data_IF_545041692263
#
_entry.id   IF_545041692263
#
_cell.length_a   1.000
_cell.length_b   1.000
_cell.length_c   1.000
_cell.angle_alpha   90.00
_cell.angle_beta   90.00
_cell.angle_gamma   90.00
#
_symmetry.space_group_name_H-M   'P 1'
#
loop_
_entity.id
_entity.type
_entity.pdbx_description
1 polymer ?
#
# COMPACT_ATOMS: atom_id res chain seq x y z
N UNK A 1 35.20 -14.31 10.75
CA UNK A 1 34.50 -13.11 9.79
C UNK A 1 33.06 -13.72 9.29
N UNK A 2 31.97 -12.49 10.56
CA UNK A 2 30.86 -12.38 9.83
C UNK A 2 30.17 -11.89 8.59
N UNK A 3 30.24 -12.95 7.63
CA UNK A 3 29.57 -12.43 6.18
C UNK A 3 29.15 -11.12 6.45
N UNK A 4 29.15 -9.73 5.64
CA UNK A 4 28.76 -8.37 5.68
C UNK A 4 27.79 -8.57 4.81
N UNK A 5 27.01 -9.30 4.15
CA UNK A 5 26.44 -9.29 3.21
C UNK A 5 24.85 -9.64 3.85
N UNK A 6 23.87 -9.16 4.46
CA UNK A 6 22.54 -9.76 5.12
C UNK A 6 22.35 -10.49 4.37
N UNK A 7 21.41 -11.59 4.97
CA UNK A 7 20.65 -12.94 4.42
C UNK A 7 19.78 -12.55 3.57
N UNK A 8 20.03 -12.79 2.13
CA UNK A 8 19.42 -12.67 0.88
C UNK A 8 17.98 -13.55 1.20
N UNK A 9 18.22 -14.16 2.05
CA UNK A 9 16.99 -15.21 2.70
C UNK A 9 16.19 -14.62 3.52
N UNK A 10 16.07 -13.35 3.81
CA UNK A 10 16.05 -12.67 5.26
C UNK A 10 13.87 -12.36 4.82
N UNK A 11 13.25 -12.96 3.11
CA UNK A 11 12.15 -11.90 3.07
C UNK A 11 11.53 -13.19 2.82
N UNK A 12 12.22 -14.41 1.71
CA UNK A 12 12.13 -15.73 1.48
C UNK A 12 12.04 -16.34 2.39
N UNK A 13 11.42 -16.67 3.19
CA UNK A 13 11.35 -17.94 4.37
C UNK A 13 9.84 -18.07 4.89
N UNK A 14 9.40 -19.68 5.09
CA UNK A 14 7.79 -20.19 5.67
C UNK A 14 8.31 -20.37 6.91
N UNK A 15 7.20 -20.00 8.03
CA UNK A 15 6.78 -20.53 9.15
C UNK A 15 5.74 -21.01 9.18
N UNK A 16 6.35 -22.82 9.81
CA UNK A 16 5.60 -23.75 9.78
C UNK A 16 4.11 -23.27 11.05
N UNK A 17 3.06 -22.45 10.74
CA UNK A 17 1.93 -22.15 12.01
C UNK A 17 0.87 -22.70 11.89
N UNK A 18 0.53 -23.23 12.74
CA UNK A 18 -0.85 -24.38 12.21
C UNK A 18 -1.82 -23.40 12.07
N UNK A 19 -2.72 -23.46 11.75
CA UNK A 19 -4.32 -22.42 11.53
C UNK A 19 -5.63 -23.20 11.93
N UNK A 20 -6.16 -21.82 13.00
CA UNK A 20 -7.43 -23.15 13.78
C UNK A 20 -7.99 -22.97 12.87
N UNK A 21 -8.19 -21.94 12.00
CA UNK A 21 -9.50 -22.20 10.57
C UNK A 21 -9.05 -21.87 9.19
N UNK A 22 -8.98 -22.65 8.37
CA UNK A 22 -9.33 -22.50 7.05
C UNK A 22 -9.64 -23.07 6.14
N UNK A 23 -10.48 -21.41 5.66
CA UNK A 23 -11.77 -21.57 4.65
C UNK A 23 -11.25 -22.67 3.48
N UNK A 24 -12.10 -23.22 2.86
CA UNK A 24 -11.77 -23.73 1.54
C UNK A 24 -11.49 -23.45 0.31
N UNK A 25 -10.68 -23.69 -0.54
CA UNK A 25 -10.66 -22.53 -1.75
C UNK A 25 -11.72 -22.38 -2.41
N UNK A 26 -12.28 -21.44 -3.17
CA UNK A 26 -12.82 -20.84 -4.20
C UNK A 26 -13.57 -19.21 -3.09
N UNK A 27 -14.27 -18.80 -4.25
CA UNK A 27 -15.33 -17.70 -3.71
C UNK A 27 -16.62 -18.12 -4.41
N UNK A 28 -17.51 -18.29 -3.18
CA UNK A 28 -18.95 -18.05 -3.28
C UNK A 28 -19.51 -17.93 -2.25
N UNK A 29 -21.16 -17.78 -1.98
CA UNK A 29 -21.75 -16.92 -1.04
C UNK A 29 -21.42 -17.64 0.24
N UNK A 30 -21.00 -18.90 0.33
CA UNK A 30 -21.32 -19.67 1.73
C UNK A 30 -19.76 -19.36 2.43
N UNK A 31 -18.92 -19.42 1.40
CA UNK A 31 -17.79 -18.61 1.88
C UNK A 31 -17.97 -17.62 2.51
N UNK A 32 -18.40 -16.50 1.62
CA UNK A 32 -18.27 -15.23 2.80
C UNK A 32 -19.21 -15.07 3.49
N UNK A 33 -20.20 -15.87 3.49
CA UNK A 33 -21.28 -16.05 4.72
C UNK A 33 -20.12 -16.98 6.02
N UNK A 34 -19.53 -17.37 5.85
CA UNK A 34 -18.41 -18.04 7.25
C UNK A 34 -17.82 -17.13 7.45
N UNK A 35 -16.91 -16.49 6.46
CA UNK A 35 -15.89 -15.25 7.16
C UNK A 35 -16.67 -14.27 8.09
N UNK A 36 -17.72 -13.86 7.60
CA UNK A 36 -19.24 -13.27 8.53
C UNK A 36 -19.04 -13.70 9.65
N UNK A 37 -19.79 -14.98 9.67
CA UNK A 37 -19.60 -15.53 10.91
C UNK A 37 -18.63 -16.05 11.68
N UNK A 38 -17.66 -16.24 11.39
CA UNK A 38 -16.21 -16.34 12.22
C UNK A 38 -15.89 -15.47 12.81
N UNK A 39 -16.06 -13.98 12.23
CA UNK A 39 -14.98 -12.54 12.63
C UNK A 39 -16.94 -12.15 13.55
N UNK A 40 -17.81 -12.79 13.46
CA UNK A 40 -19.24 -12.07 14.50
C UNK A 40 -19.39 -10.89 14.46
N UNK A 41 -19.61 -10.70 12.75
CA UNK A 41 -19.79 -9.30 12.45
C UNK A 41 -21.69 -9.26 12.88
N UNK A 42 -22.00 -7.58 12.72
CA UNK A 42 -23.51 -7.72 12.65
C UNK A 42 -24.03 -7.55 11.31
N UNK A 43 -25.21 -7.99 11.61
CA UNK A 43 -26.14 -8.07 9.86
C UNK A 43 -26.26 -7.31 8.53
N UNK A 44 -25.46 -6.09 8.92
CA UNK A 44 -25.24 -5.23 7.95
C UNK A 44 -23.98 -5.38 7.48
N UNK A 45 -23.07 -5.83 7.77
CA UNK A 45 -21.73 -6.29 7.24
C UNK A 45 -21.85 -7.15 6.52
N UNK A 46 -22.42 -8.54 6.72
CA UNK A 46 -22.75 -9.71 5.87
C UNK A 46 -23.53 -9.20 4.55
N UNK A 47 -24.64 -8.35 4.92
CA UNK A 47 -25.24 -7.97 3.75
C UNK A 47 -24.36 -7.35 2.51
N UNK A 48 -23.78 -6.25 3.54
CA UNK A 48 -22.81 -5.73 2.51
C UNK A 48 -21.77 -6.48 1.64
N UNK A 49 -21.47 -7.28 2.28
CA UNK A 49 -20.37 -8.62 1.79
C UNK A 49 -21.06 -9.19 0.92
N UNK A 50 -22.19 -9.97 0.71
CA UNK A 50 -22.84 -10.58 -0.14
C UNK A 50 -23.34 -9.94 -1.62
N UNK A 51 -23.70 -8.59 -0.64
CA UNK A 51 -24.29 -7.08 -1.84
C UNK A 51 -22.70 -7.34 -2.75
N UNK A 52 -22.09 -7.08 -2.16
CA UNK A 52 -19.99 -6.96 -2.87
C UNK A 52 -19.56 -8.37 -3.77
N UNK A 53 -20.20 -9.61 -2.77
CA UNK A 53 -19.97 -10.59 -4.11
C UNK A 53 -20.45 -10.48 -5.53
N UNK A 54 -21.99 -10.09 -5.65
CA UNK A 54 -22.45 -10.31 -6.53
C UNK A 54 -22.16 -8.90 -7.27
N UNK A 55 -21.98 -7.82 -7.03
CA UNK A 55 -21.20 -7.01 -7.79
C UNK A 55 -19.86 -7.20 -8.22
N UNK A 56 -19.01 -8.19 -7.73
CA UNK A 56 -18.21 -8.69 -8.10
C UNK A 56 -17.82 -9.93 -9.39
N UNK A 57 -18.95 -10.47 -9.42
CA UNK A 57 -19.48 -11.52 -9.92
C UNK A 57 -20.07 -11.05 -11.30
N UNK A 58 -20.80 -9.86 -11.24
CA UNK A 58 -21.16 -9.14 -12.63
C UNK A 58 -20.23 -8.15 -12.68
N UNK A 59 -19.17 -7.38 -12.81
CA UNK A 59 -18.30 -7.11 -13.11
C UNK A 59 -16.96 -7.52 -14.03
N UNK A 60 -17.03 -7.18 -15.52
CA UNK A 60 -16.21 -7.36 -15.96
C UNK A 60 -14.30 -7.53 -15.82
N UNK A 61 -13.70 -8.81 -15.86
CA UNK A 61 -11.69 -8.14 -15.49
C UNK A 61 -11.82 -6.83 -16.39
N UNK A 62 -10.92 -5.85 -15.59
CA UNK A 62 -10.65 -4.65 -16.27
C UNK A 62 -9.35 -5.45 -17.53
N UNK A 63 -9.77 -4.27 -18.53
CA UNK A 63 -9.05 -4.23 -20.05
C UNK A 63 -7.78 -3.57 -20.51
N UNK A 64 -7.45 -3.12 -19.49
CA UNK A 64 -6.29 -2.30 -19.38
C UNK A 64 -5.63 -2.96 -18.03
N UNK A 65 -4.01 -1.97 -17.77
CA UNK A 65 -3.68 -2.91 -17.23
C UNK A 65 -2.33 -3.80 -17.20
N UNK A 66 -2.02 -4.23 -16.94
CA UNK A 66 -1.32 -5.66 -17.10
C UNK A 66 -2.48 -6.93 -17.06
N UNK A 67 -1.80 -8.38 -17.75
CA UNK A 67 -2.72 -9.40 -17.41
C UNK A 67 -2.67 -10.06 -15.99
N UNK A 68 -3.86 -10.36 -16.10
CA UNK A 68 -4.32 -10.95 -15.01
C UNK A 68 -4.78 -12.63 -15.21
N UNK A 69 -4.25 -13.44 -14.77
CA UNK A 69 -4.52 -14.97 -14.94
C UNK A 69 -4.57 -15.68 -13.51
N UNK A 70 -5.25 -14.91 -12.70
CA UNK A 70 -5.56 -15.35 -11.05
C UNK A 70 -6.88 -16.21 -11.63
N UNK A 71 -7.17 -17.76 -10.56
CA UNK A 71 -7.53 -17.92 -10.84
C UNK A 71 -8.47 -18.38 -9.68
N UNK A 72 -9.65 -17.50 -9.31
CA UNK A 72 -10.58 -17.22 -7.85
C UNK A 72 -11.10 -18.38 -7.64
N UNK A 73 -11.33 -19.15 -8.22
CA UNK A 73 -11.21 -20.85 -7.62
C UNK A 73 -10.33 -22.03 -6.78
N UNK A 74 -9.36 -21.16 -7.39
CA UNK A 74 -7.86 -21.83 -6.47
C UNK A 74 -7.19 -21.14 -5.41
N UNK A 75 -7.66 -20.06 -5.10
CA UNK A 75 -7.47 -18.68 -3.68
C UNK A 75 -8.22 -19.52 -2.16
N UNK A 76 -7.59 -19.49 -1.34
CA UNK A 76 -7.76 -19.59 0.42
C UNK A 76 -7.97 -17.75 0.21
N UNK A 77 -9.52 -17.62 0.85
CA UNK A 77 -10.10 -16.26 1.00
C UNK A 77 -9.82 -16.15 2.49
N UNK A 78 -9.94 -16.88 3.52
CA UNK A 78 -9.24 -16.96 4.86
C UNK A 78 -8.82 -18.38 5.71
N UNK A 79 -7.52 -17.14 6.72
CA UNK A 79 -7.16 -18.52 7.21
C UNK A 79 -7.12 -17.75 8.86
N UNK A 80 -7.01 -18.00 9.80
CA UNK A 80 -7.51 -17.95 11.21
C UNK A 80 -5.78 -18.04 11.68
N UNK A 81 -4.97 -18.12 12.08
CA UNK A 81 -3.61 -17.97 12.37
C UNK A 81 -3.44 -18.65 13.95
N UNK A 82 -4.44 -17.72 14.65
CA UNK A 82 -4.73 -17.95 16.00
C UNK A 82 -6.26 -18.10 16.87
N UNK A 83 -6.31 -18.21 18.09
CA UNK A 83 -7.22 -18.14 18.31
C UNK A 83 -7.86 -16.89 18.76
N UNK A 84 -6.72 -15.79 19.53
CA UNK A 84 -6.94 -14.73 19.92
C UNK A 84 -6.08 -13.73 19.30
N UNK A 85 -6.10 -12.25 19.24
CA UNK A 85 -5.38 -11.80 19.37
C UNK A 85 -4.22 -11.27 20.67
N UNK A 86 -2.88 -11.50 20.52
CA UNK A 86 -2.35 -11.44 21.95
C UNK A 86 -2.40 -9.57 22.34
N UNK A 87 -2.95 -9.43 23.74
CA UNK A 87 -2.29 -7.73 23.78
C UNK A 87 -1.32 -7.24 24.60
N UNK A 88 -0.51 -8.11 24.45
CA UNK A 88 1.04 -8.42 24.62
C UNK A 88 1.55 -8.69 23.71
N UNK A 89 3.16 -8.74 23.30
CA UNK A 89 3.88 -9.70 22.50
C UNK A 89 4.64 -10.70 23.04
N UNK A 90 4.34 -11.15 24.06
CA UNK A 90 4.50 -12.20 24.83
C UNK A 90 3.21 -13.40 24.47
N UNK A 91 2.42 -13.06 24.26
CA UNK A 91 0.87 -13.51 24.35
C UNK A 91 1.22 -14.24 22.19
N UNK A 92 2.05 -13.44 21.62
CA UNK A 92 1.70 -14.26 20.50
C UNK A 92 2.44 -15.35 20.32
N UNK A 93 1.94 -16.12 19.56
CA UNK A 93 2.40 -17.91 19.48
C UNK A 93 3.80 -17.47 18.90
N UNK A 94 4.68 -18.40 19.16
CA UNK A 94 6.37 -18.08 19.17
C UNK A 94 6.54 -18.37 17.23
N UNK A 95 5.78 -19.12 16.74
CA UNK A 95 6.45 -19.24 15.19
C UNK A 95 5.77 -17.56 14.41
N UNK A 96 5.09 -17.23 14.89
CA UNK A 96 4.52 -15.82 14.62
C UNK A 96 5.02 -14.93 14.79
N UNK A 97 5.88 -14.32 16.27
CA UNK A 97 7.00 -14.01 16.65
C UNK A 97 7.94 -14.24 16.11
N UNK A 98 8.49 -15.39 15.83
CA UNK A 98 10.04 -15.51 14.73
C UNK A 98 10.02 -14.85 13.89
N UNK A 99 9.21 -15.25 12.88
CA UNK A 99 8.65 -14.51 11.77
C UNK A 99 8.72 -13.04 11.83
N UNK A 100 8.35 -12.38 12.69
CA UNK A 100 8.08 -10.79 12.48
C UNK A 100 9.91 -10.43 12.92
N UNK A 101 10.11 -11.56 14.21
CA UNK A 101 11.56 -11.33 14.51
C UNK A 101 12.86 -10.74 13.35
N UNK A 102 12.52 -12.14 12.62
CA UNK A 102 13.05 -12.83 11.06
C UNK A 102 12.65 -11.50 10.23
N UNK A 103 12.08 -10.56 9.95
CA UNK A 103 11.64 -9.69 9.21
C UNK A 103 12.40 -8.50 9.67
N UNK A 104 13.04 -8.59 10.91
CA UNK A 104 13.54 -7.06 11.51
C UNK A 104 12.75 -5.96 12.13
N UNK A 105 11.82 -7.02 12.53
CA UNK A 105 10.74 -5.52 13.78
C UNK A 105 11.47 -5.89 15.43
N UNK A 106 12.87 -5.13 15.58
CA UNK A 106 12.92 -5.06 16.58
C UNK A 106 12.07 -4.72 17.73
N UNK A 107 12.16 -5.44 19.15
CA UNK A 107 11.39 -4.95 19.87
C UNK A 107 11.30 -3.14 20.58
N UNK A 108 12.80 -2.63 19.89
CA UNK A 108 13.47 -0.87 20.08
C UNK A 108 12.30 -0.79 19.38
N UNK A 109 12.22 -0.53 18.32
CA UNK A 109 11.02 -0.04 16.92
C UNK A 109 10.04 -0.20 17.69
N UNK A 110 9.28 -1.17 18.04
CA UNK A 110 7.85 -1.60 18.59
C UNK A 110 8.03 -0.18 19.71
N UNK A 111 8.97 -0.03 20.65
CA UNK A 111 8.96 0.80 22.13
C UNK A 111 9.09 2.27 21.60
N UNK A 112 9.42 2.48 20.20
CA UNK A 112 9.59 4.21 20.26
C UNK A 112 8.67 4.53 19.18
N UNK A 113 7.67 3.84 18.88
CA UNK A 113 6.80 4.30 17.85
C UNK A 113 5.14 4.54 18.62
N UNK A 114 4.17 5.36 17.71
CA UNK A 114 3.07 5.42 18.47
C UNK A 114 1.99 4.53 18.96
N UNK A 115 2.13 3.57 18.23
CA UNK A 115 1.42 2.04 18.14
C UNK A 115 1.78 1.25 16.89
N UNK A 116 1.75 0.32 17.16
CA UNK A 116 2.25 -1.00 16.36
C UNK A 116 1.38 -2.34 16.17
N UNK A 117 0.91 -2.36 14.76
CA UNK A 117 0.12 -3.46 14.92
C UNK A 117 0.85 -4.55 13.81
N UNK A 118 0.42 -5.93 13.82
CA UNK A 118 1.03 -7.18 13.18
C UNK A 118 0.16 -7.66 12.62
N UNK A 119 -0.19 -8.16 11.23
CA UNK A 119 -0.71 -8.92 10.24
C UNK A 119 -0.47 -10.08 10.06
N UNK A 120 -0.84 -11.28 10.50
CA UNK A 120 -0.30 -12.97 9.66
C UNK A 120 -1.67 -13.45 8.97
N UNK A 121 -1.29 -13.66 7.53
CA UNK A 121 -2.41 -14.07 6.91
C UNK A 121 -3.49 -13.07 6.74
N UNK A 122 -4.58 -13.65 7.54
CA UNK A 122 -6.09 -12.92 7.32
C UNK A 122 -6.46 -12.39 8.88
N UNK A 123 -5.77 -12.37 9.87
CA UNK A 123 -5.82 -11.83 11.12
C UNK A 123 -4.70 -11.02 11.98
N UNK A 124 -4.90 -9.98 12.16
CA UNK A 124 -3.95 -9.23 13.36
C UNK A 124 -4.26 -9.91 14.54
N UNK A 125 -2.81 -10.03 14.70
CA UNK A 125 -2.28 -10.82 15.63
C UNK A 125 -1.46 -10.40 17.00
N UNK A 126 -1.50 -9.20 16.93
CA UNK A 126 -1.08 -7.92 17.59
C UNK A 126 -1.30 -6.45 17.69
N UNK A 127 -1.52 -5.74 18.34
CA UNK A 127 -2.02 -4.69 18.70
C UNK A 127 -1.44 -3.48 19.59
N UNK A 128 -0.40 -2.36 19.53
CA UNK A 128 -0.58 -1.51 20.53
C UNK A 128 -1.07 -0.18 20.25
N UNK A 129 -1.26 0.76 21.22
CA UNK A 129 -1.23 2.01 21.17
C UNK A 129 -0.62 2.72 22.49
N UNK A 130 0.20 3.62 22.18
CA UNK A 130 0.54 4.51 23.84
C UNK A 130 -0.56 4.86 24.54
N UNK A 131 -0.44 5.09 25.77
CA UNK A 131 -1.70 5.18 26.77
C UNK A 131 -1.82 6.91 26.54
N UNK A 132 -0.85 7.41 26.57
CA UNK A 132 -1.26 8.86 26.03
C UNK A 132 -2.18 9.12 25.14
N UNK A 133 -1.96 8.96 23.85
CA UNK A 133 -3.01 8.69 23.22
C UNK A 133 -4.26 8.34 23.33
N UNK A 134 -4.43 7.18 23.81
CA UNK A 134 -5.84 6.19 23.86
C UNK A 134 -6.12 7.20 24.79
N UNK A 135 -5.84 8.18 25.88
CA UNK A 135 -6.22 8.90 27.15
C UNK A 135 -6.83 9.98 26.11
N UNK A 136 -6.43 10.58 25.03
CA UNK A 136 -6.65 11.58 24.28
C UNK A 136 -7.95 11.22 22.98
N UNK A 137 -8.10 9.90 23.05
CA UNK A 137 -9.34 9.58 22.03
C UNK A 137 -8.74 8.94 20.76
N UNK A 138 -7.49 9.22 20.70
CA UNK A 138 -6.84 8.04 19.42
C UNK A 138 -7.46 6.86 19.18
N UNK A 139 -8.02 6.09 18.25
CA UNK A 139 -8.33 5.08 18.04
C UNK A 139 -7.12 4.19 17.21
N UNK A 140 -6.44 2.98 17.67
CA UNK A 140 -5.87 2.36 16.63
C UNK A 140 -5.94 1.11 16.58
N UNK A 141 -7.01 0.46 16.06
CA UNK A 141 -7.17 -0.85 15.88
C UNK A 141 -7.71 -1.68 14.66
N UNK A 142 -7.77 -2.67 14.90
CA UNK A 142 -8.26 -3.80 13.74
C UNK A 142 -9.08 -3.49 13.53
N UNK A 143 -9.66 -3.24 11.66
CA UNK A 143 -10.98 -2.82 10.96
C UNK A 143 -12.09 -4.15 11.86
N UNK A 144 -11.91 -5.23 11.66
CA UNK A 144 -12.99 -6.24 11.97
C UNK A 144 -13.19 -6.06 13.54
N UNK A 145 -12.46 -5.26 15.00
CA UNK A 145 -12.93 -5.03 16.10
C UNK A 145 -13.40 -3.84 15.72
N UNK A 146 -12.65 -2.66 14.81
CA UNK A 146 -13.67 -1.87 14.49
C UNK A 146 -15.08 -1.92 14.29
N UNK A 147 -15.33 -2.75 13.70
CA UNK A 147 -17.04 -3.27 12.95
C UNK A 147 -18.06 -3.49 14.44
N UNK A 148 -16.84 -3.70 15.21
CA UNK A 148 -18.30 -4.28 16.55
C UNK A 148 -18.25 -3.13 17.44
N UNK A 149 -16.65 -2.21 18.05
CA UNK A 149 -16.58 -1.37 19.17
C UNK A 149 -17.04 0.00 18.50
N UNK A 150 -16.70 0.11 17.36
CA UNK A 150 -17.23 1.40 16.75
C UNK A 150 -18.09 1.19 15.40
N UNK A 151 -19.44 0.91 15.84
CA UNK A 151 -19.83 0.64 14.69
C UNK A 151 -20.51 1.68 13.72
N UNK A 152 -20.82 2.81 14.51
CA UNK A 152 -20.91 4.38 14.18
C UNK A 152 -20.14 5.25 12.76
N UNK A 153 -18.90 5.12 13.59
CA UNK A 153 -17.99 5.40 12.75
C UNK A 153 -17.58 4.56 11.38
N UNK A 154 -18.32 3.15 11.33
CA UNK A 154 -17.72 2.27 10.85
C UNK A 154 -18.93 2.65 9.47
N UNK A 155 -20.26 2.82 10.08
CA UNK A 155 -20.96 3.15 8.69
C UNK A 155 -20.89 4.98 8.47
N UNK A 156 -20.81 5.63 9.09
CA UNK A 156 -20.21 6.77 8.64
C UNK A 156 -19.45 6.55 7.33
N UNK A 157 -18.35 6.11 6.74
CA UNK A 157 -17.32 6.02 6.28
C UNK A 157 -16.98 4.93 5.39
N UNK A 158 -17.10 3.43 5.84
CA UNK A 158 -16.88 2.54 5.60
C UNK A 158 -17.54 2.11 3.98
N UNK A 159 -16.76 1.99 3.08
CA UNK A 159 -17.25 1.41 1.62
C UNK A 159 -17.87 2.88 0.99
N UNK A 160 -18.30 3.54 1.48
CA UNK A 160 -18.49 5.18 0.48
C UNK A 160 -17.28 5.69 0.25
N UNK A 161 -16.34 5.66 0.39
CA UNK A 161 -15.31 6.55 -0.45
C UNK A 161 -15.03 5.70 -1.54
N UNK A 162 -14.58 4.38 -0.90
CA UNK A 162 -14.25 3.44 -1.90
C UNK A 162 -15.62 2.46 -2.13
N UNK A 163 -16.77 2.40 -2.57
CA UNK A 163 -17.47 1.62 -2.77
C UNK A 163 -17.57 0.25 -3.49
N UNK A 164 -18.14 -0.56 -3.37
CA UNK A 164 -18.19 -1.62 -3.79
C UNK A 164 -18.00 -2.49 -5.56
N UNK A 165 -19.02 -1.06 -5.91
CA UNK A 165 -19.32 -0.53 -7.57
C UNK A 165 -18.32 0.25 -7.74
N UNK A 166 -17.18 0.87 -7.29
CA UNK A 166 -15.72 1.14 -8.15
C UNK A 166 -15.01 0.71 -9.09
N UNK A 167 -14.41 -0.56 -8.52
CA UNK A 167 -13.70 -1.38 -9.47
C UNK A 167 -14.21 -2.83 -8.92
N UNK A 168 -13.94 -3.93 -9.96
CA UNK A 168 -13.89 -5.17 -9.65
C UNK A 168 -12.93 -5.57 -8.28
N UNK A 169 -11.69 -5.10 -8.19
CA UNK A 169 -11.30 -5.54 -7.00
C UNK A 169 -11.44 -4.93 -5.40
N UNK A 170 -11.74 -3.58 -5.60
CA UNK A 170 -12.75 -3.00 -4.66
C UNK A 170 -13.85 -3.73 -4.46
N UNK A 171 -14.68 -4.55 -5.27
CA UNK A 171 -16.27 -5.34 -5.19
C UNK A 171 -15.58 -6.78 -4.18
N UNK A 172 -14.12 -7.20 -4.85
CA UNK A 172 -13.78 -8.82 -4.29
C UNK A 172 -13.44 -8.26 -2.61
N UNK A 173 -12.78 -7.32 -2.78
CA UNK A 173 -12.48 -6.79 -1.02
C UNK A 173 -13.44 -6.68 -0.42
N UNK A 174 -14.20 -6.01 -0.63
CA UNK A 174 -15.67 -5.94 0.25
C UNK A 174 -16.27 -6.76 0.28
N UNK A 175 -16.52 -8.28 -0.04
CA UNK A 175 -16.74 -9.20 0.34
C UNK A 175 -16.27 -9.99 0.97
N UNK A 176 -14.53 -9.33 0.67
CA UNK A 176 -13.87 -11.11 1.77
C UNK A 176 -12.97 -10.57 2.49
N UNK A 177 -12.89 -9.18 2.67
CA UNK A 177 -12.28 -8.24 3.52
C UNK A 177 -12.02 -9.12 4.74
N UNK A 178 -10.57 -8.89 5.56
CA UNK A 178 -9.87 -9.30 6.78
C UNK A 178 -8.77 -8.34 7.41
N UNK A 179 -8.91 -8.06 8.84
CA UNK A 179 -7.93 -7.31 9.08
C UNK A 179 -7.96 -6.18 8.62
N UNK A 180 -6.36 -5.30 8.31
CA UNK A 180 -6.17 -4.01 8.30
C UNK A 180 -6.48 -3.22 9.45
N UNK A 181 -6.59 -1.69 9.29
CA UNK A 181 -6.33 -0.87 10.15
C UNK A 181 -7.47 0.12 10.34
N UNK A 182 -7.75 0.31 11.43
CA UNK A 182 -8.65 1.53 11.71
C UNK A 182 -8.35 2.46 12.84
N UNK A 183 -8.19 3.23 12.42
CA UNK A 183 -7.60 4.81 12.74
C UNK A 183 -8.47 5.94 12.75
N UNK A 184 -9.34 6.41 13.74
CA UNK A 184 -9.32 7.84 14.27
C UNK A 184 -8.41 8.81 15.12
N UNK A 185 -8.06 9.31 14.41
CA UNK A 185 -7.64 10.85 15.33
C UNK A 185 -8.35 11.94 15.70
N UNK A 186 -8.70 12.21 16.89
CA UNK A 186 -9.60 13.61 17.26
C UNK A 186 -9.28 14.73 16.66
N UNK A 187 -10.23 15.27 17.06
CA UNK A 187 -9.90 17.06 16.96
C UNK A 187 -8.71 17.82 17.41
N UNK A 188 -8.00 18.21 16.75
CA UNK A 188 -6.63 19.00 17.38
C UNK A 188 -5.78 18.04 17.72
N UNK A 189 -5.58 16.54 17.61
CA UNK A 189 -4.90 15.85 18.47
C UNK A 189 -3.61 15.45 17.31
N UNK A 190 -2.75 15.83 17.64
CA UNK A 190 -1.48 15.82 16.71
C UNK A 190 -0.75 14.44 17.47
N UNK A 191 -0.59 13.47 15.87
CA UNK A 191 0.27 12.23 16.88
C UNK A 191 1.70 12.72 16.31
N UNK A 192 2.75 12.45 16.80
CA UNK A 192 4.19 13.29 16.37
C UNK A 192 5.06 11.80 16.21
N UNK A 193 4.91 10.41 16.60
CA UNK A 193 5.71 9.37 16.21
C UNK A 193 4.45 8.92 14.96
N UNK A 194 5.10 8.27 14.15
CA UNK A 194 4.30 7.53 12.77
C UNK A 194 3.34 5.67 13.68
N UNK A 195 1.79 5.81 13.45
CA UNK A 195 1.14 4.32 13.71
C UNK A 195 2.37 3.30 12.70
N UNK A 196 2.30 2.33 13.18
CA UNK A 196 2.85 1.70 11.73
C UNK A 196 1.68 -0.18 11.98
N UNK A 197 2.00 -0.51 10.79
CA UNK A 197 1.27 -1.61 10.39
C UNK A 197 2.12 -2.90 9.64
N UNK A 198 1.87 -4.02 9.84
CA UNK A 198 2.81 -5.27 8.98
C UNK A 198 2.05 -6.24 8.87
N UNK A 199 1.90 -6.80 7.53
CA UNK A 199 1.27 -7.38 6.81
C UNK A 199 2.40 -8.84 6.28
N UNK A 200 1.96 -9.60 6.46
CA UNK A 200 2.68 -11.06 6.29
C UNK A 200 1.88 -12.20 5.68
N UNK A 201 2.13 -12.26 4.19
CA UNK A 201 1.08 -13.84 3.82
C UNK A 201 2.37 -14.40 3.95
N UNK A 202 1.48 -15.83 4.40
CA UNK A 202 3.06 -16.84 4.61
C UNK A 202 2.36 -18.15 4.30
N UNK A 203 0.66 -17.94 3.76
CA UNK A 203 0.59 -19.45 3.23
C UNK A 203 0.27 -19.66 1.96
N UNK A 204 0.78 -21.07 1.36
CA UNK A 204 0.57 -21.02 0.15
C UNK A 204 -0.86 -20.53 -0.51
N UNK A 205 -1.16 -20.36 -2.27
CA UNK A 205 -2.03 -20.05 -2.66
C UNK A 205 -3.12 -19.14 -1.42
N UNK A 206 -2.86 -19.02 -0.61
CA UNK A 206 -3.73 -17.39 0.13
C UNK A 206 -3.60 -15.84 -0.64
N UNK A 207 -4.82 -15.53 -0.62
CA UNK A 207 -5.07 -14.30 -0.59
C UNK A 207 -5.30 -13.51 0.51
N UNK A 208 -4.66 -12.36 0.38
CA UNK A 208 -4.77 -11.29 1.72
C UNK A 208 -5.55 -9.68 0.96
N UNK A 209 -6.42 -9.67 2.00
CA UNK A 209 -7.69 -8.70 1.82
C UNK A 209 -8.32 -7.68 2.61
N UNK A 210 -6.80 -7.21 3.13
CA UNK A 210 -7.20 -5.87 4.56
C UNK A 210 -7.96 -4.75 3.57
N UNK A 211 -8.83 -4.30 5.00
CA UNK A 211 -9.44 -3.25 4.41
C UNK A 211 -9.22 -1.82 5.94
N UNK A 212 -8.26 -0.95 5.55
CA UNK A 212 -7.66 0.41 6.23
C UNK A 212 -8.69 1.67 6.15
N UNK A 213 -9.36 2.04 7.60
CA UNK A 213 -9.93 2.97 7.25
C UNK A 213 -9.07 4.09 8.30
N UNK A 214 -8.64 5.24 7.97
CA UNK A 214 -7.91 6.02 8.45
C UNK A 214 -8.99 7.72 8.35
N UNK A 215 -9.44 8.11 10.11
CA UNK A 215 -10.16 9.21 10.00
C UNK A 215 -9.48 10.25 10.79
N UNK A 216 -9.16 11.57 9.81
CA UNK A 216 -8.51 12.28 10.61
C UNK A 216 -9.04 13.10 10.79
N UNK A 217 -9.94 13.42 12.15
CA UNK A 217 -10.54 15.25 12.33
C UNK A 217 -9.95 16.24 12.11
N UNK A 218 -10.87 17.29 12.51
CA UNK A 218 -10.16 18.81 11.92
C UNK A 218 -9.13 19.07 12.83
N UNK A 219 -8.01 19.84 12.16
CA UNK A 219 -6.75 20.22 12.83
C UNK A 219 -6.08 18.71 13.25
N UNK A 220 -6.27 17.70 13.30
CA UNK A 220 -5.30 16.38 13.59
C UNK A 220 -5.04 16.37 12.95
N UNK A 221 -3.49 15.64 13.41
CA UNK A 221 -2.25 14.74 12.55
C UNK A 221 -1.86 13.88 12.79
N UNK A 222 -1.71 12.57 11.67
CA UNK A 222 -1.15 11.32 11.95
C UNK A 222 -0.13 11.05 10.48
N UNK A 223 1.20 10.60 11.08
CA UNK A 223 1.42 9.16 10.34
C UNK A 223 1.54 8.26 10.15
N UNK A 224 0.57 7.48 9.45
CA UNK A 224 0.62 5.61 8.98
C UNK A 224 1.73 5.00 8.24
N UNK A 225 2.21 3.97 8.56
CA UNK A 225 3.11 3.58 7.88
C UNK A 225 2.97 2.18 7.55
N UNK A 226 3.09 1.30 6.55
CA UNK A 226 2.28 0.19 6.61
C UNK A 226 3.79 -0.68 5.50
N UNK A 227 4.49 -1.74 6.09
CA UNK A 227 5.07 -2.22 5.26
C UNK A 227 4.71 -4.26 5.08
N UNK A 228 4.58 -4.36 4.06
CA UNK A 228 3.91 -5.60 3.21
C UNK A 228 4.94 -6.60 2.74
N UNK A 229 4.79 -7.81 3.16
CA UNK A 229 5.55 -8.67 2.95
C UNK A 229 5.03 -10.13 2.67
N UNK A 230 5.84 -10.64 1.40
CA UNK A 230 5.29 -12.40 1.38
C UNK A 230 6.83 -13.58 1.01
N UNK A 231 6.65 -14.48 1.29
CA UNK A 231 7.68 -15.21 0.29
C UNK A 231 7.69 -16.04 -0.63
N UNK A 232 8.14 -16.37 -1.27
CA UNK A 232 7.85 -16.89 -2.80
C UNK A 232 7.13 -18.58 -3.11
N UNK A 233 6.57 -18.87 -3.87
CA UNK A 233 5.59 -19.99 -3.54
C UNK A 233 5.86 -20.57 -5.31
N UNK A 234 5.53 -21.61 -5.50
CA UNK A 234 5.12 -22.18 -7.21
C UNK A 234 3.94 -21.55 -7.71
N UNK A 235 2.36 -21.34 -6.55
CA UNK A 235 1.49 -21.17 -7.03
C UNK A 235 1.40 -19.75 -6.87
N UNK A 236 0.87 -18.90 -7.64
CA UNK A 236 -0.18 -17.97 -7.64
C UNK A 236 -0.72 -17.29 -6.13
N UNK A 237 -0.76 -16.11 -5.93
CA UNK A 237 -1.18 -15.36 -4.78
C UNK A 237 -2.01 -13.53 -5.27
N UNK A 238 -2.51 -13.62 -4.40
CA UNK A 238 -3.21 -12.37 -4.69
C UNK A 238 -3.48 -11.63 -3.29
N UNK A 239 -2.98 -10.47 -3.29
CA UNK A 239 -2.89 -9.58 -2.83
C UNK A 239 -3.96 -8.38 -3.09
N UNK A 240 -5.08 -8.19 -2.27
CA UNK A 240 -6.38 -7.34 -2.92
C UNK A 240 -6.72 -6.20 -1.73
N UNK A 241 -6.23 -4.89 -1.30
CA UNK A 241 -6.32 -4.37 -0.73
C UNK A 241 -7.25 -3.26 -1.07
N UNK A 242 -7.98 -2.51 0.38
CA UNK A 242 -8.64 -1.28 0.14
C UNK A 242 -8.39 -0.51 1.06
N UNK A 243 -7.82 1.36 0.92
CA UNK A 243 -7.62 2.21 1.76
C UNK A 243 -8.48 3.26 1.87
N UNK A 244 -9.37 3.62 2.61
CA UNK A 244 -10.07 4.81 2.40
C UNK A 244 -9.96 5.58 3.39
N UNK A 245 -9.48 6.84 3.09
CA UNK A 245 -8.72 8.39 4.19
C UNK A 245 -10.06 9.35 4.18
N UNK A 246 -10.44 9.84 5.44
CA UNK A 246 -11.03 11.27 5.38
C UNK A 246 -10.29 12.08 6.25
N UNK A 247 -9.68 13.58 5.64
CA UNK A 247 -8.95 14.05 5.97
C UNK A 247 -9.71 15.37 5.91
N UNK A 248 -10.47 15.89 7.04
CA UNK A 248 -11.35 16.89 7.83
C UNK A 248 -10.79 18.09 7.54
N UNK A 249 -11.43 19.22 7.67
CA UNK A 249 -10.65 20.74 7.70
C UNK A 249 -9.57 20.78 8.78
N UNK A 250 -8.34 21.63 7.85
CA UNK A 250 -6.84 21.78 8.40
C UNK A 250 -6.01 20.70 9.04
N UNK A 251 -6.82 19.05 8.55
CA UNK A 251 -6.10 17.89 9.33
C UNK A 251 -4.99 17.52 8.21
N UNK A 252 -3.92 16.68 8.80
CA UNK A 252 -2.96 16.04 8.10
C UNK A 252 -2.54 14.49 8.22
N UNK A 253 -2.73 13.89 6.95
CA UNK A 253 -2.38 12.54 6.95
C UNK A 253 -1.31 12.47 6.00
N UNK A 254 -0.79 11.62 6.39
CA UNK A 254 0.61 11.09 5.76
C UNK A 254 0.40 9.36 5.98
N UNK A 255 0.40 9.06 4.70
CA UNK A 255 0.64 7.45 4.53
C UNK A 255 1.76 7.09 3.64
N UNK A 256 2.38 6.35 4.28
CA UNK A 256 3.58 5.69 3.69
C UNK A 256 3.30 4.30 3.72
N UNK A 257 3.58 3.17 2.47
CA UNK A 257 3.84 1.84 1.78
C UNK A 257 5.15 1.77 1.29
N UNK A 258 5.46 0.60 2.04
CA UNK A 258 7.03 -0.30 1.69
C UNK A 258 6.33 -1.65 0.81
N UNK A 259 6.33 -1.79 -0.15
CA UNK A 259 5.75 -3.20 -0.42
C UNK A 259 6.93 -3.71 -0.95
N UNK A 260 7.32 -5.06 -0.61
CA UNK A 260 8.18 -6.24 -1.10
C UNK A 260 7.65 -7.50 -1.44
N UNK A 261 6.89 -7.94 -2.58
CA UNK A 261 6.27 -8.72 -2.57
C UNK A 261 6.66 -10.40 -3.26
N UNK A 262 7.03 -11.17 -3.11
CA UNK A 262 7.29 -12.16 -4.26
C UNK A 262 6.41 -12.13 -5.61
N UNK A 263 7.29 -12.66 -6.51
CA UNK A 263 6.98 -12.55 -8.03
C UNK A 263 5.97 -13.21 -8.50
N UNK A 264 5.12 -14.39 -7.46
CA UNK A 264 4.02 -15.01 -7.75
C UNK A 264 2.73 -13.72 -7.42
N UNK A 265 2.73 -12.93 -6.89
CA UNK A 265 2.07 -12.58 -5.99
C UNK A 265 0.90 -11.24 -7.21
N UNK A 266 0.25 -11.38 -7.38
CA UNK A 266 -0.93 -10.12 -7.87
C UNK A 266 -1.10 -9.16 -6.89
N UNK A 267 -0.93 -8.19 -7.11
CA UNK A 267 -1.09 -6.70 -6.02
C UNK A 267 -1.71 -5.58 -6.51
N UNK A 268 -3.28 -5.93 -6.27
CA UNK A 268 -4.35 -5.12 -6.98
C UNK A 268 -5.26 -4.42 -5.93
N UNK A 269 -4.54 -3.09 -5.49
CA UNK A 269 -4.72 -2.26 -4.21
C UNK A 269 -5.65 -0.88 -4.98
N UNK A 270 -6.42 -0.41 -4.14
CA UNK A 270 -7.64 0.59 -4.47
C UNK A 270 -7.21 1.30 -3.25
N UNK A 271 -6.59 2.65 -3.44
CA UNK A 271 -6.40 3.81 -2.21
C UNK A 271 -7.38 5.08 -2.82
N UNK A 272 -8.07 5.63 -1.56
CA UNK A 272 -8.69 6.91 -2.23
C UNK A 272 -8.76 7.62 -0.58
N UNK A 273 -8.54 8.98 -0.76
CA UNK A 273 -8.48 9.94 0.11
C UNK A 273 -9.41 11.08 -0.03
N UNK A 274 -10.37 11.43 0.57
CA UNK A 274 -11.09 12.70 0.64
C UNK A 274 -10.56 13.96 1.39
N UNK A 275 -10.42 14.55 0.73
CA UNK A 275 -9.32 16.12 2.06
C UNK A 275 -10.31 17.48 1.98
N UNK A 276 -10.26 17.60 3.19
CA UNK A 276 -11.81 18.59 3.16
C UNK A 276 -10.70 20.26 3.05
N UNK A 277 -11.50 21.45 3.38
CA UNK A 277 -10.94 22.62 4.08
C UNK A 277 -9.44 22.61 4.39
N UNK A 278 -8.74 23.22 3.38
CA UNK A 278 -7.41 23.64 3.84
C UNK A 278 -6.46 22.10 4.28
N UNK A 279 -7.15 20.77 4.34
CA UNK A 279 -6.43 19.56 4.89
C UNK A 279 -5.54 18.98 3.70
N UNK A 280 -4.17 18.33 4.37
CA UNK A 280 -3.37 17.70 3.42
C UNK A 280 -3.29 16.40 3.47
N UNK A 281 -3.06 15.99 2.10
CA UNK A 281 -3.16 14.25 2.43
C UNK A 281 -1.68 14.10 1.03
N UNK A 282 -0.81 13.00 2.17
CA UNK A 282 0.19 12.71 1.28
C UNK A 282 0.41 11.12 1.43
N UNK A 283 0.55 10.49 0.52
CA UNK A 283 1.14 9.20 0.07
C UNK A 283 2.76 8.80 -0.68
N UNK A 284 2.80 8.42 -0.14
CA UNK A 284 4.18 8.12 -0.13
C UNK A 284 4.53 6.56 -0.34
N UNK A 285 4.55 5.96 -1.53
CA UNK A 285 4.74 4.39 -2.04
C UNK A 285 5.82 4.24 -2.66
N UNK A 286 6.77 3.11 -1.88
CA UNK A 286 7.41 2.10 -2.64
C UNK A 286 7.08 1.18 -2.75
N UNK A 287 6.83 0.35 -4.26
CA UNK A 287 7.01 -0.51 -5.18
C UNK A 287 7.43 -2.10 -5.47
N UNK A 288 8.30 -2.71 -4.57
CA UNK A 288 9.02 -3.86 -5.46
C UNK A 288 8.49 -5.08 -5.54
N UNK A 289 8.99 -6.42 -6.23
CA UNK A 289 8.66 -7.58 -6.83
C UNK A 289 7.00 -7.27 -7.51
N UNK A 290 6.43 -8.26 -6.92
CA UNK A 290 4.91 -8.85 -7.58
C UNK A 290 5.38 -9.22 -8.74
N UNK A 291 4.28 -10.32 -9.53
CA UNK A 291 3.62 -10.34 -10.86
C UNK A 291 3.72 -9.02 -11.46
N UNK A 292 2.50 -8.63 -10.88
CA UNK A 292 1.78 -7.64 -11.60
C UNK A 292 1.56 -6.69 -10.13
N UNK A 293 1.46 -5.50 -9.87
CA UNK A 293 0.78 -4.34 -9.09
C UNK A 293 0.13 -3.63 -10.22
N UNK A 294 -0.94 -3.46 -9.63
CA UNK A 294 -2.00 -2.42 -9.73
C UNK A 294 -2.78 -1.26 -8.84
N UNK A 295 -1.94 -0.63 -8.99
CA UNK A 295 -2.05 0.88 -7.80
C UNK A 295 -2.13 2.02 -8.26
N UNK A 296 -2.92 2.70 -7.61
CA UNK A 296 -3.47 4.07 -8.08
C UNK A 296 -4.04 5.26 -7.19
N UNK A 297 -3.31 5.62 -6.15
CA UNK A 297 -3.58 5.99 -5.48
C UNK A 297 -4.15 7.44 -5.37
N UNK A 298 -5.60 8.06 -4.62
CA UNK A 298 -6.18 9.11 -5.46
C UNK A 298 -6.27 9.79 -3.94
N UNK A 299 -6.39 11.74 -4.25
CA UNK A 299 -6.49 12.41 -3.36
C UNK A 299 -7.77 13.05 -4.23
N UNK A 300 -8.86 13.07 -3.74
CA UNK A 300 -9.92 14.21 -3.79
C UNK A 300 -9.91 15.14 -2.89
N UNK A 301 -9.39 16.49 -3.40
CA UNK A 301 -9.86 17.76 -2.67
C UNK A 301 -11.09 18.31 -2.63
N UNK A 302 -11.86 18.23 -1.91
CA UNK A 302 -13.44 18.42 -1.80
C UNK A 302 -13.84 19.44 -1.49
N UNK A 303 -13.05 20.53 -1.02
CA UNK A 303 -13.22 21.90 -0.13
C UNK A 303 -11.76 22.64 -0.47
N UNK A 304 -12.22 24.07 -0.17
CA UNK A 304 -11.34 24.97 -1.15
C UNK A 304 -9.64 25.04 -0.23
N UNK A 305 -9.00 25.00 -0.17
CA UNK A 305 -7.05 25.27 -0.26
C UNK A 305 -6.80 23.71 0.25
N UNK A 306 -7.98 22.51 -0.72
CA UNK A 306 -7.26 20.97 -0.05
C UNK A 306 -6.30 21.20 -0.61
N UNK A 307 -4.84 20.40 -0.86
CA UNK A 307 -3.73 19.89 -0.77
C UNK A 307 -3.28 18.22 -0.91
N UNK A 308 -2.97 17.57 -2.56
CA UNK A 308 -2.80 16.38 -2.65
C UNK A 308 -1.44 15.96 -2.59
N UNK A 309 -0.75 15.17 -2.45
CA UNK A 309 1.13 14.65 -2.41
C UNK A 309 1.16 13.48 -2.82
N UNK A 310 1.64 12.92 -3.55
CA UNK A 310 1.83 11.26 -4.05
C UNK A 310 3.01 11.15 -4.81
N UNK A 311 3.71 10.75 -3.85
CA UNK A 311 5.51 10.28 -4.16
C UNK A 311 5.37 8.78 -4.36
N UNK A 312 5.71 8.56 -5.43
CA UNK A 312 5.80 7.02 -5.87
C UNK A 312 7.15 6.27 -6.30
N UNK A 313 7.99 5.23 -5.76
CA UNK A 313 9.14 4.80 -6.86
C UNK A 313 7.95 3.15 -7.05
N UNK A 314 8.09 2.82 -8.35
CA UNK A 314 8.45 1.58 -8.66
C UNK A 314 9.68 0.81 -9.67
N UNK A 315 10.15 -0.07 -8.86
CA UNK A 315 10.86 -1.35 -9.24
C UNK A 315 10.39 -2.69 -10.37
N UNK A 316 10.79 -2.69 -11.23
CA UNK A 316 9.98 -3.87 -11.71
C UNK A 316 11.44 -4.65 -12.69
N UNK A 317 11.83 -5.62 -12.14
CA UNK A 317 12.62 -6.55 -12.57
C UNK A 317 12.35 -7.96 -13.88
N UNK A 318 12.88 -8.68 -13.49
CA UNK A 318 12.58 -9.95 -14.70
C UNK A 318 11.13 -10.26 -13.94
N UNK A 319 10.44 -10.77 -14.75
CA UNK A 319 8.81 -11.12 -14.95
C UNK A 319 7.55 -10.23 -14.12
N UNK A 320 8.28 -8.98 -13.93
CA UNK A 320 7.49 -8.33 -13.11
C UNK A 320 7.36 -6.98 -14.11
N UNK A 321 5.58 -6.57 -13.58
CA UNK A 321 5.03 -5.62 -14.00
C UNK A 321 4.61 -4.50 -13.02
N UNK A 322 5.14 -3.77 -12.85
CA UNK A 322 4.58 -2.72 -11.64
C UNK A 322 4.03 -1.14 -12.78
N UNK A 323 2.23 -1.39 -12.59
CA UNK A 323 1.69 -0.68 -13.13
C UNK A 323 1.11 -0.28 -11.88
N UNK A 324 1.97 1.33 -11.52
CA UNK A 324 1.82 2.26 -10.82
C UNK A 324 1.45 3.37 -11.07
N UNK A 325 0.59 4.23 -10.50
CA UNK A 325 0.18 5.90 -10.93
C UNK A 325 0.24 6.32 -9.66
N UNK A 326 -1.21 7.73 -9.99
CA UNK A 326 -1.52 8.47 -9.30
C UNK A 326 -2.94 9.57 -9.54
N UNK A 327 -3.91 9.50 -8.63
CA UNK A 327 -4.95 10.27 -9.56
C UNK A 327 -4.89 11.81 -8.25
N UNK A 328 -5.26 12.85 -8.94
CA UNK A 328 -5.41 14.01 -8.27
C UNK A 328 -6.84 14.92 -8.47
N UNK A 329 -7.70 14.89 -8.02
CA UNK A 329 -9.28 15.55 -8.41
C UNK A 329 -9.62 16.50 -7.50
N UNK A 330 -9.30 17.54 -8.29
CA UNK A 330 -9.76 19.68 -7.93
C UNK A 330 -11.20 19.23 -8.48
N UNK A 331 -11.91 19.09 -6.78
CA UNK A 331 -13.57 19.32 -6.56
C UNK A 331 -13.64 20.87 -5.66
N UNK A 332 -12.65 21.84 -5.67
CA UNK A 332 -13.33 23.08 -5.36
C UNK A 332 -11.75 23.87 -5.14
N UNK A 333 -12.11 25.03 -5.35
CA UNK A 333 -11.45 26.15 -5.54
C UNK A 333 -10.22 25.97 -4.73
N UNK A 334 -8.89 26.79 -5.39
CA UNK A 334 -7.22 27.08 -4.81
C UNK A 334 -6.87 25.99 -3.76
N UNK A 335 -7.39 24.45 -4.88
CA UNK A 335 -6.31 23.51 -4.13
C UNK A 335 -5.69 23.41 -5.45
N UNK A 336 -4.68 22.58 -4.07
CA UNK A 336 -3.40 21.69 -4.98
C UNK A 336 -3.17 20.62 -5.19
N UNK A 337 -2.27 20.22 -6.08
CA UNK A 337 -1.54 18.87 -5.96
C UNK A 337 -0.67 18.72 -6.69
N UNK A 338 0.38 18.07 -6.60
CA UNK A 338 1.82 17.39 -6.63
C UNK A 338 1.76 16.22 -7.12
N UNK A 339 2.24 15.40 -7.82
CA UNK A 339 2.87 14.22 -8.43
C UNK A 339 4.03 13.71 -8.41
N UNK A 340 4.74 12.85 -7.87
CA UNK A 340 6.02 12.66 -8.47
C UNK A 340 6.11 11.29 -8.60
N UNK A 341 6.24 10.96 -9.91
CA UNK A 341 6.20 9.14 -10.06
C UNK A 341 8.16 8.54 -10.18
N UNK A 342 8.33 8.04 -10.03
CA UNK A 342 9.70 7.46 -10.54
C UNK A 342 9.95 6.21 -10.66
N UNK A 343 10.06 5.46 -11.73
CA UNK A 343 10.14 4.14 -11.96
C UNK A 343 11.59 3.74 -12.80
N UNK A 344 11.91 2.32 -12.38
CA UNK A 344 13.28 1.82 -12.72
C UNK A 344 12.87 -0.30 -13.09
N UNK A 345 13.55 0.21 -14.27
CA UNK A 345 12.94 -1.21 -15.22
C UNK A 345 14.29 -1.85 -15.42
N UNK A 346 14.54 -3.34 -14.65
CA UNK A 346 15.87 -3.85 -15.24
C UNK A 346 15.09 -5.50 -15.58
N UNK A 347 16.60 -5.72 -16.82
CA UNK A 347 16.22 -7.21 -16.83
C UNK A 347 15.14 -8.09 -17.54
N UNK A 348 14.55 -6.71 -18.66
CA UNK A 348 13.13 -7.20 -18.72
C UNK A 348 12.52 -6.66 -18.04
N UNK A 349 12.37 -6.05 -17.13
CA UNK A 349 11.10 -5.20 -16.38
C UNK A 349 9.87 -4.39 -16.92
N UNK A 350 8.69 -4.18 -16.74
CA UNK A 350 8.33 -3.44 -17.22
C UNK A 350 7.36 -2.34 -16.20
N UNK A 351 7.16 -1.02 -16.21
CA UNK A 351 6.67 -0.36 -15.36
C UNK A 351 5.92 0.84 -16.50
N UNK A 352 5.13 0.70 -15.51
CA UNK A 352 3.95 1.85 -16.61
C UNK A 352 3.31 2.82 -15.20
N UNK A 353 3.12 3.97 -15.71
CA UNK A 353 2.75 5.07 -15.21
C UNK A 353 1.29 5.20 -15.79
N UNK A 354 0.37 5.15 -14.80
CA UNK A 354 -1.09 5.65 -15.08
C UNK A 354 -1.55 6.75 -14.44
N UNK A 355 -1.41 8.19 -14.68
CA UNK A 355 -1.56 9.63 -14.12
C UNK A 355 -3.57 10.04 -14.15
N UNK A 356 -4.30 10.31 -13.49
CA UNK A 356 -5.41 11.33 -13.70
C UNK A 356 -5.23 12.36 -12.59
N UNK A 357 -4.70 13.79 -13.76
CA UNK A 357 -5.61 14.89 -13.04
C UNK A 357 -6.89 15.62 -13.35
N UNK A 358 -7.56 15.42 -12.87
CA UNK A 358 -9.21 15.92 -12.94
C UNK A 358 -9.71 17.47 -12.00
N UNK A 359 -9.69 18.32 -12.98
CA UNK A 359 -10.51 19.40 -12.31
C UNK A 359 -11.84 19.80 -12.52
N UNK A 360 -12.67 19.51 -11.76
CA UNK A 360 -14.17 19.75 -11.95
C UNK A 360 -14.36 21.76 -12.03
N UNK A 361 -16.00 21.35 -12.69
CA UNK A 361 -16.42 22.95 -12.91
C UNK A 361 -16.41 23.60 -11.38
N UNK A 362 -15.87 24.82 -11.81
CA UNK A 362 -15.54 25.42 -9.96
C UNK A 362 -14.49 25.50 -9.50
N UNK A 363 -13.65 24.78 -9.80
CA UNK A 363 -12.50 24.40 -9.02
C UNK A 363 -11.43 25.73 -9.47
N UNK A 364 -11.78 26.87 -9.47
CA UNK A 364 -10.78 27.96 -10.04
C UNK A 364 -9.79 27.94 -8.94
N UNK A 365 -8.39 28.84 -9.71
CA UNK A 365 -7.38 28.61 -9.20
C UNK A 365 -6.57 27.15 -8.83
N UNK A 366 -7.44 26.19 -8.71
CA UNK A 366 -6.25 24.99 -8.41
C UNK A 366 -4.84 24.99 -9.29
N UNK A 367 -4.25 24.18 -8.97
CA UNK A 367 -3.11 23.87 -9.49
C UNK A 367 -2.20 22.80 -9.23
N UNK A 368 -2.06 21.87 -10.05
CA UNK A 368 -1.10 20.88 -9.97
C UNK A 368 -0.25 20.71 -10.77
N UNK A 369 1.07 19.74 -10.48
CA UNK A 369 2.25 19.55 -11.09
C UNK A 369 2.15 18.06 -11.32
N UNK A 370 2.83 17.39 -12.13
CA UNK A 370 2.66 15.73 -12.43
C UNK A 370 4.32 15.84 -12.87
N UNK A 371 5.56 14.94 -12.08
CA UNK A 371 6.42 15.02 -12.75
C UNK A 371 6.82 12.76 -12.98
N UNK A 372 7.12 12.51 -13.77
CA UNK A 372 7.09 11.03 -14.01
C UNK A 372 8.52 10.76 -15.20
N UNK A 373 8.85 10.48 -13.96
CA UNK A 373 10.35 10.57 -14.44
C UNK A 373 10.98 8.38 -14.27
N UNK A 374 11.09 8.33 -15.43
CA UNK A 374 11.77 6.54 -16.14
C UNK A 374 13.12 5.91 -15.94
N UNK A 375 14.11 5.55 -15.65
CA UNK A 375 15.19 5.48 -16.11
C UNK A 375 14.80 3.32 -16.20
N UNK A 376 15.51 3.18 -17.65
CA UNK A 376 15.34 2.03 -18.12
C UNK A 376 17.21 1.48 -17.98
N UNK A 377 17.51 0.00 -17.76
CA UNK A 377 18.82 -0.12 -17.06
C UNK A 377 19.41 -1.27 -18.20
N UNK A 378 18.55 -1.74 -18.63
CA UNK A 378 18.81 -2.87 -20.24
C UNK A 378 17.65 -2.64 -21.28
N UNK A 379 18.18 -2.71 -22.78
CA UNK A 379 17.23 -2.94 -23.67
C UNK A 379 16.65 -3.55 -24.02
N UNK A 380 16.16 -5.10 -22.68
CA UNK A 380 14.75 -5.49 -22.99
C UNK A 380 13.70 -4.92 -22.03
N UNK A 381 14.40 -4.39 -20.93
CA UNK A 381 12.92 -3.50 -20.12
C UNK A 381 12.31 -2.30 -20.81
N UNK A 382 10.58 -2.19 -20.39
CA UNK A 382 10.14 -1.34 -20.89
C UNK A 382 9.68 -0.33 -19.49
N UNK A 383 9.62 1.48 -19.90
CA UNK A 383 8.97 2.04 -19.65
C UNK A 383 7.15 2.48 -20.05
N UNK A 384 5.56 2.51 -19.44
CA UNK A 384 5.02 3.49 -20.07
C UNK A 384 4.41 4.56 -19.18
N UNK A 385 3.80 5.39 -20.21
CA UNK A 385 3.51 6.62 -19.64
C UNK A 385 1.90 6.88 -19.79
N UNK A 386 1.13 6.42 -19.36
CA UNK A 386 -0.48 6.97 -20.09
C UNK A 386 -0.98 8.32 -18.83
N UNK A 387 -0.53 9.23 -19.45
CA UNK A 387 -1.35 10.57 -18.71
C UNK A 387 -2.58 10.89 -18.93
N UNK A 388 -3.50 11.08 -18.65
CA UNK A 388 -4.96 11.31 -18.02
C UNK A 388 -5.46 12.55 -17.81
N UNK A 389 -5.75 14.13 -18.61
CA UNK A 389 -5.92 15.33 -17.96
C UNK A 389 -7.61 15.71 -18.73
N UNK A 390 -7.95 15.84 -17.51
CA UNK A 390 -9.39 16.59 -17.69
C UNK A 390 -9.49 17.41 -16.97
N UNK A 391 -9.80 18.95 -18.17
CA UNK A 391 -9.79 20.17 -17.40
C UNK A 391 -11.02 20.87 -17.44
N UNK A 392 -12.04 21.03 -16.63
CA UNK A 392 -13.39 21.67 -16.74
C UNK A 392 -13.34 23.28 -16.45
N UNK A 393 -12.65 23.69 -16.06
CA UNK A 393 -12.24 24.94 -15.31
C UNK A 393 -11.28 25.81 -16.18
N UNK A 394 -11.59 27.15 -16.43
CA UNK A 394 -10.40 27.97 -17.54
C UNK A 394 -9.43 28.23 -16.51
N UNK A 395 -9.13 28.96 -15.20
CA UNK A 395 -8.50 29.53 -14.26
C UNK A 395 -8.48 28.60 -13.58
N UNK A 396 -7.13 28.00 -13.83
CA UNK A 396 -6.01 27.10 -13.19
C UNK A 396 -4.83 26.78 -13.82
N UNK A 397 -3.97 26.24 -13.53
CA UNK A 397 -2.80 26.21 -13.75
C UNK A 397 -1.96 24.33 -13.20
N UNK A 398 -2.20 23.60 -14.59
CA UNK A 398 -1.88 22.20 -14.94
C UNK A 398 -0.39 21.99 -15.33
N UNK A 399 0.41 21.52 -14.86
CA UNK A 399 1.63 20.72 -15.70
C UNK A 399 1.98 19.87 -15.42
N UNK A 400 2.47 18.64 -16.44
CA UNK A 400 2.72 17.37 -16.83
C UNK A 400 3.88 17.28 -17.44
N UNK A 401 4.90 16.37 -17.11
CA UNK A 401 6.29 16.37 -17.33
C UNK A 401 6.27 14.89 -17.17
N UNK A 402 6.73 14.14 -18.33
CA UNK A 402 7.19 12.53 -17.82
C UNK A 402 8.78 12.55 -18.68
N UNK A 403 9.58 11.93 -18.36
CA UNK A 403 11.17 11.52 -18.70
C UNK A 403 11.54 10.13 -18.82
N UNK A 404 11.70 9.55 -19.67
CA UNK A 404 12.27 8.18 -19.98
C UNK A 404 13.79 8.65 -20.26
N UNK A 405 14.51 7.62 -19.53
CA UNK A 405 16.03 7.78 -19.59
C UNK A 405 16.70 6.26 -19.50
N UNK A 406 18.16 6.38 -20.18
CA UNK A 406 18.63 4.91 -20.04
C UNK A 406 19.87 5.51 -19.10
N UNK A 407 20.35 4.90 -18.58
CA UNK A 407 21.76 4.83 -17.63
C UNK A 407 22.50 5.31 -18.47
N UNK A 408 23.21 6.85 -18.33
CA UNK A 408 24.30 7.19 -18.67
C UNK A 408 25.54 6.80 -19.47
N UNK A 409 25.84 6.24 -20.66
CA UNK A 409 27.11 5.34 -20.84
C UNK A 409 28.30 6.64 -20.42
N UNK A 410 27.90 7.67 -20.42
CA UNK A 410 29.15 8.40 -19.80
C UNK A 410 29.51 8.61 -18.21
N UNK A 411 27.97 8.19 -17.28
CA UNK A 411 28.10 8.14 -15.99
C UNK A 411 28.84 6.87 -15.31
N UNK A 412 28.63 6.19 -16.21
CA UNK A 412 28.40 4.45 -16.26
C UNK A 412 30.68 4.24 -16.36
N UNK A 413 31.15 5.21 -17.60
CA UNK A 413 32.18 5.23 -17.93
C UNK A 413 33.22 6.11 -16.54
N UNK A 414 32.44 7.30 -16.16
CA UNK A 414 33.06 7.83 -15.28
C UNK A 414 32.99 7.64 -13.96
N UNK A 415 32.03 6.66 -13.45
CA UNK A 415 32.55 5.61 -12.29
C UNK A 415 33.08 4.49 -12.53
N UNK A 416 33.37 4.09 -13.18
CA UNK A 416 34.33 3.15 -13.47
C UNK A 416 35.34 3.32 -13.86
N UNK A 417 35.98 4.40 -14.02
CA UNK A 417 37.61 4.90 -14.49
C UNK A 417 37.61 5.26 -12.88
N UNK A 418 36.74 5.19 -12.22
CA UNK A 418 37.28 5.86 -10.45
C UNK A 418 37.54 4.46 -10.08
N UNK A 419 37.51 3.13 -10.55
CA UNK A 419 37.35 2.03 -9.79
C UNK A 419 36.24 1.31 -9.49
N UNK A 420 35.09 1.88 -10.14
CA UNK A 420 33.68 1.24 -9.33
C UNK A 420 33.44 -0.08 -10.63
N UNK A 421 33.28 -0.96 -10.37
CA UNK A 421 32.15 -2.70 -11.03
C UNK A 421 31.48 -1.54 -11.54
N UNK A 422 30.91 -2.20 -12.87
CA UNK A 422 29.78 -1.86 -13.67
C UNK A 422 28.54 -1.81 -13.09
N UNK A 423 28.08 -2.62 -11.44
CA UNK A 423 27.16 -3.04 -10.88
C UNK A 423 27.32 -2.25 -10.19
N UNK A 424 28.18 -1.92 -9.26
CA UNK A 424 28.61 -0.71 -8.11
C UNK A 424 27.97 0.87 -8.96
N UNK A 425 28.81 0.81 -9.94
CA UNK A 425 28.26 2.28 -10.72
C UNK A 425 27.00 2.38 -10.79
N UNK A 426 26.13 1.55 -11.78
CA UNK A 426 24.45 1.58 -11.63
C UNK A 426 23.83 1.64 -10.31
N UNK A 427 23.80 0.22 -9.20
CA UNK A 427 23.50 0.46 -7.66
C UNK A 427 23.82 1.94 -7.44
N UNK A 428 24.68 2.79 -7.51
CA UNK A 428 24.79 4.34 -7.62
C UNK A 428 24.18 5.11 -8.14
N UNK A 429 23.95 4.89 -9.44
CA UNK A 429 23.13 5.89 -10.28
C UNK A 429 21.39 5.76 -9.75
N UNK A 430 21.37 4.31 -9.76
CA UNK A 430 19.71 4.41 -9.17
C UNK A 430 19.65 4.60 -7.48
N UNK A 431 20.46 4.72 -6.81
CA UNK A 431 20.72 5.48 -5.81
C UNK A 431 20.31 6.79 -5.95
N UNK A 432 20.60 7.37 -6.37
CA UNK A 432 20.79 9.20 -6.87
C UNK A 432 19.34 9.18 -7.54
N UNK A 433 18.73 8.32 -8.61
CA UNK A 433 17.58 8.75 -8.66
C UNK A 433 16.51 9.04 -7.84
N UNK A 434 16.62 7.36 -7.10
CA UNK A 434 15.42 7.49 -6.09
C UNK A 434 15.78 8.52 -5.05
N UNK A 435 16.80 8.80 -4.31
CA UNK A 435 17.29 9.57 -2.95
C UNK A 435 16.00 10.98 -2.79
N UNK A 436 15.30 11.91 -3.38
CA UNK A 436 14.30 11.94 -3.25
C UNK A 436 13.14 11.63 -2.67
N UNK A 437 12.78 10.17 -2.76
CA UNK A 437 11.77 9.62 -1.73
C UNK A 437 12.89 9.52 -0.86
N UNK A 438 13.82 8.46 -0.43
CA UNK A 438 14.41 8.21 0.50
C UNK A 438 14.57 9.41 1.75
N UNK A 439 14.45 10.28 1.01
CA UNK A 439 14.63 11.82 2.20
C UNK A 439 13.47 11.77 3.04
N UNK A 440 12.15 11.44 2.57
CA UNK A 440 10.76 11.56 2.51
C UNK A 440 10.85 10.16 3.72
N UNK A 441 11.20 9.05 3.34
CA UNK A 441 11.30 8.14 4.65
C UNK A 441 11.30 8.18 6.28
N UNK A 442 10.59 8.11 7.32
CA UNK A 442 11.32 7.52 8.45
C UNK A 442 12.71 7.14 7.91
N UNK A 443 13.88 7.21 8.94
CA UNK A 443 15.18 6.68 9.20
C UNK A 443 15.38 5.00 8.53
N UNK A 444 14.36 4.28 9.15
CA UNK A 444 14.16 3.11 9.54
C UNK A 444 14.00 2.14 7.77
N UNK A 445 12.96 2.71 7.40
CA UNK A 445 12.45 3.01 6.17
C UNK A 445 13.11 3.42 4.88
N UNK A 446 13.96 4.61 5.26
CA UNK A 446 15.00 4.65 4.26
C UNK A 446 16.07 3.46 4.56
N UNK A 447 16.66 3.09 5.07
CA UNK A 447 17.42 2.17 5.15
C UNK A 447 17.25 0.88 4.46
N UNK A 448 16.39 0.60 4.98
CA UNK A 448 14.92 -0.95 4.29
C UNK A 448 15.12 -0.41 2.87
N UNK A 449 14.45 0.64 2.49
CA UNK A 449 14.25 0.84 0.98
C UNK A 449 15.70 0.66 0.26
N UNK A 450 16.60 1.29 0.69
CA UNK A 450 17.52 1.25 0.54
C UNK A 450 18.41 0.08 0.12
N UNK A 451 18.17 -1.09 0.70
CA UNK A 451 18.85 -2.59 1.26
C UNK A 451 17.83 -3.09 -0.03
N UNK A 452 16.86 -2.90 -0.31
CA UNK A 452 15.20 -3.74 -1.05
C UNK A 452 16.31 -3.29 -2.54
N UNK A 453 16.04 -2.31 -2.58
CA UNK A 453 17.14 -1.60 -3.83
C UNK A 453 18.16 -1.96 -4.69
N UNK A 454 19.00 -2.19 -3.62
CA UNK A 454 20.59 -2.94 -3.99
C UNK A 454 20.34 -4.48 -3.99
N UNK A 455 19.16 -5.17 -3.42
CA UNK A 455 19.29 -6.73 -3.38
C UNK A 455 18.59 -6.90 -4.98
N UNK A 456 17.88 -5.66 -5.23
CA UNK A 456 17.08 -5.89 -6.48
C UNK A 456 18.15 -5.37 -7.67
N UNK A 457 19.21 -4.58 -7.50
CA UNK A 457 20.24 -4.22 -8.52
C UNK A 457 21.21 -5.31 -7.99
N UNK A 458 21.42 -6.34 -7.64
CA UNK A 458 22.00 -7.54 -7.25
C UNK A 458 21.57 -8.77 -8.07
N UNK A 459 20.76 -8.74 -8.47
CA UNK A 459 19.35 -9.83 -8.91
C UNK A 459 18.62 -10.93 -7.97
N UNK A 460 18.90 -10.57 -6.72
CA UNK A 460 19.11 -11.81 -5.46
C UNK A 460 17.47 -11.50 -4.93
N UNK A 461 16.71 -10.72 -5.26
CA UNK A 461 15.20 -10.68 -4.86
C UNK A 461 13.95 -11.28 -5.72
N UNK A 462 13.58 -11.97 -5.74
CA UNK A 462 12.03 -12.06 -6.80
C UNK A 462 11.74 -13.83 -6.56
#
# INVERSE_FOLDING_TARGET
>A
PSDPIGDINKYDFRTEAPAVFKARRGLDATIVAQISEMKREPGWMRDFRLKSLEIFNAKPMPHWGGDIAVDFQDIFYYLKPAEQQGKTWEEVPDAIKKTFDRLGIPEAERKFLAGVKAQFESEVVYGSLQEDLSRQGVIFTDTDTAVREHPDLLREYFGKIIPPTDNKFAALNSAVWSGGSFIYVPKGVSIEFPLQAYFRINAESMGQFERTLIIVDEGAKVHYVEGCTAPMYSTESLHSAVVEIVVKKHGRCRYTTIQNWANNIYNLVTKRAMAYEGALMEWIDGNLGSRLTMKYPAVYMMEPGARGEILSIAFASAGQHQDAGAKLVHAAPNTSGRIVSKSISKNGGRSSYRGLVRVEPGARKSRSSVVCDALILDPQSRSDTYPYIEIEEQDVSIGHEASVSKIGEEQLFYLTSRGLSEAEASTMIVGGFIEPLVKELPMEYAVEMNRLIELQMEGSVG
#
